data_IF_216524170609
#
_entry.id   IF_216524170609
#
_cell.length_a   1.000
_cell.length_b   1.000
_cell.length_c   1.000
_cell.angle_alpha   90.00
_cell.angle_beta   90.00
_cell.angle_gamma   90.00
#
_symmetry.space_group_name_H-M   'P 1'
#
loop_
_entity.id
_entity.type
_entity.pdbx_description
1 polymer ?
#
# COMPACT_ATOMS: atom_id res chain seq x y z
N UNK A 1 -20.43 18.35 -1.54
CA UNK A 1 -19.62 17.82 -3.66
C UNK A 1 -20.60 16.81 -4.25
N UNK A 2 -20.70 17.66 -5.71
CA UNK A 2 -21.41 16.20 -6.62
C UNK A 2 -20.32 15.72 -6.91
N UNK A 3 -21.12 14.43 -7.44
CA UNK A 3 -19.82 13.30 -8.15
C UNK A 3 -19.48 13.84 -9.23
N UNK A 4 -19.93 14.77 -10.26
CA UNK A 4 -18.95 15.56 -11.36
C UNK A 4 -17.70 16.21 -10.51
N UNK A 5 -17.67 16.78 -9.50
CA UNK A 5 -16.64 17.50 -9.25
C UNK A 5 -15.91 16.84 -8.53
N UNK A 6 -15.88 15.72 -7.92
CA UNK A 6 -15.24 14.25 -7.82
C UNK A 6 -14.43 14.10 -8.66
N UNK A 7 -15.26 13.70 -10.03
CA UNK A 7 -14.73 13.52 -10.94
C UNK A 7 -13.52 13.95 -11.70
N UNK A 8 -13.82 15.34 -11.72
CA UNK A 8 -12.44 16.44 -12.01
C UNK A 8 -11.68 16.66 -11.27
N UNK A 9 -11.93 16.90 -9.69
CA UNK A 9 -10.78 16.01 -9.05
C UNK A 9 -10.17 15.30 -9.22
N UNK A 10 -10.51 13.98 -9.46
CA UNK A 10 -9.58 12.60 -9.74
C UNK A 10 -9.03 12.97 -11.20
N UNK A 11 -9.35 13.32 -12.18
CA UNK A 11 -8.71 14.08 -13.20
C UNK A 11 -7.56 15.04 -12.94
N UNK A 12 -7.42 15.31 -12.31
CA UNK A 12 -6.06 16.79 -11.86
C UNK A 12 -5.19 15.83 -10.97
N UNK A 13 -6.00 14.77 -10.01
CA UNK A 13 -4.54 14.01 -9.54
C UNK A 13 -3.99 13.03 -10.44
N UNK A 14 -4.65 12.43 -11.16
CA UNK A 14 -3.76 11.65 -12.52
C UNK A 14 -2.82 12.25 -13.04
N UNK A 15 -3.33 13.67 -13.89
CA UNK A 15 -2.15 15.09 -14.38
C UNK A 15 -1.30 14.86 -13.25
N UNK A 16 -1.51 15.46 -11.80
CA UNK A 16 -0.46 15.39 -10.83
C UNK A 16 0.56 14.39 -10.89
N UNK A 17 0.07 13.04 -10.39
CA UNK A 17 0.83 11.85 -10.48
C UNK A 17 1.89 12.02 -11.57
N UNK A 18 1.35 12.11 -12.98
CA UNK A 18 2.06 11.75 -14.07
C UNK A 18 3.34 12.96 -14.24
N UNK A 19 2.70 14.23 -13.60
CA UNK A 19 3.99 15.16 -13.73
C UNK A 19 4.99 14.93 -12.62
N UNK A 20 4.65 14.34 -11.55
CA UNK A 20 5.53 14.02 -10.38
C UNK A 20 6.47 13.00 -11.05
N UNK A 21 5.87 12.22 -11.60
CA UNK A 21 6.24 10.74 -11.92
C UNK A 21 7.54 10.93 -13.39
N UNK A 22 7.80 11.99 -14.23
CA UNK A 22 8.24 12.76 -15.18
C UNK A 22 9.11 13.45 -14.13
N UNK A 23 9.22 14.32 -12.95
CA UNK A 23 9.92 15.23 -11.98
C UNK A 23 10.83 14.01 -11.70
N UNK A 24 10.66 12.71 -11.00
CA UNK A 24 11.30 11.94 -10.22
C UNK A 24 11.86 10.67 -11.30
N UNK A 25 12.02 11.06 -12.50
CA UNK A 25 12.13 9.99 -13.31
C UNK A 25 13.54 9.50 -13.70
N UNK A 26 14.26 9.77 -13.29
CA UNK A 26 15.74 9.71 -13.10
C UNK A 26 16.16 8.60 -11.83
N UNK A 27 15.35 8.97 -11.09
CA UNK A 27 15.09 8.46 -9.32
C UNK A 27 14.52 6.54 -9.49
N UNK A 28 13.11 7.05 -10.08
CA UNK A 28 12.81 5.70 -10.57
C UNK A 28 12.98 4.71 -11.17
N UNK A 29 13.59 5.31 -12.36
CA UNK A 29 13.91 4.63 -13.69
C UNK A 29 13.01 4.55 -14.74
N UNK A 30 11.87 4.90 -14.63
CA UNK A 30 10.53 5.51 -15.55
C UNK A 30 10.09 6.78 -15.87
N UNK A 31 9.81 6.88 -16.83
CA UNK A 31 9.54 8.47 -17.48
C UNK A 31 7.42 8.48 -17.07
N UNK A 32 7.07 7.37 -17.39
CA UNK A 32 5.86 7.01 -17.01
C UNK A 32 4.89 6.18 -15.94
N UNK A 33 4.12 5.94 -15.03
CA UNK A 33 4.11 4.79 -14.29
C UNK A 33 2.79 3.89 -15.66
N UNK A 34 2.78 2.63 -15.27
CA UNK A 34 1.83 1.95 -16.22
C UNK A 34 0.80 2.13 -16.06
N UNK A 35 -0.77 1.87 -17.31
CA UNK A 35 -1.60 2.02 -17.60
C UNK A 35 -2.65 1.06 -16.42
N UNK A 36 -2.35 0.35 -16.11
CA UNK A 36 -2.72 -0.63 -14.74
C UNK A 36 -2.72 -0.51 -13.30
N UNK A 37 -1.90 0.31 -12.99
CA UNK A 37 -1.91 1.29 -11.79
C UNK A 37 -2.72 2.52 -11.75
N UNK A 38 -2.07 3.36 -12.85
CA UNK A 38 -3.02 4.49 -12.88
C UNK A 38 -4.48 4.45 -13.40
N UNK A 39 -4.73 3.25 -14.19
CA UNK A 39 -6.19 2.73 -13.99
C UNK A 39 -6.59 2.45 -12.90
N UNK A 40 -6.45 1.53 -11.76
CA UNK A 40 -7.08 1.23 -10.18
C UNK A 40 -6.90 2.34 -9.85
N UNK A 41 -5.72 3.05 -9.33
CA UNK A 41 -6.05 4.65 -8.80
C UNK A 41 -7.07 5.75 -9.48
N UNK A 42 -7.11 5.58 -10.90
CA UNK A 42 -8.50 6.40 -11.23
C UNK A 42 -9.76 5.60 -11.29
N UNK A 43 -9.67 4.33 -10.43
CA UNK A 43 -11.09 3.88 -10.45
C UNK A 43 -11.47 4.11 -8.92
N UNK A 44 -10.69 3.95 -8.08
CA UNK A 44 -11.20 3.84 -6.44
C UNK A 44 -11.19 5.12 -6.21
N UNK A 45 -12.70 5.43 -5.64
CA UNK A 45 -13.22 6.85 -5.14
C UNK A 45 -12.45 7.21 -4.03
N UNK A 46 -11.22 8.09 -4.06
CA UNK A 46 -10.44 8.07 -2.29
C UNK A 46 -11.26 8.76 -2.06
N UNK A 47 -12.01 10.10 -2.26
CA UNK A 47 -12.68 10.70 -1.10
C UNK A 47 -13.73 9.60 0.06
N UNK A 48 -14.07 8.39 -0.47
CA UNK A 48 -14.65 7.72 0.12
C UNK A 48 -13.64 6.75 1.26
N UNK A 49 -12.52 6.87 1.59
CA UNK A 49 -11.22 6.58 2.27
C UNK A 49 -10.66 7.83 2.97
N UNK A 50 -11.41 8.81 2.98
CA UNK A 50 -11.18 9.86 4.20
C UNK A 50 -12.07 10.22 5.34
N UNK A 51 -11.77 11.22 6.30
CA UNK A 51 -12.55 11.64 7.24
C UNK A 51 -13.78 12.44 5.99
N UNK A 52 -15.07 12.68 6.21
CA UNK A 52 -15.87 13.62 5.82
C UNK A 52 -15.46 15.15 5.60
N UNK A 53 -14.72 15.83 6.98
CA UNK A 53 -14.20 16.53 6.31
C UNK A 53 -12.77 17.06 5.63
N UNK A 54 -12.33 15.91 5.66
CA UNK A 54 -11.06 15.84 4.13
C UNK A 54 -11.55 15.57 3.46
N UNK A 55 -12.94 15.00 2.72
CA UNK A 55 -13.34 14.46 0.91
C UNK A 55 -13.06 15.90 0.17
N UNK A 56 -13.00 17.21 0.71
CA UNK A 56 -12.78 18.23 -0.13
C UNK A 56 -11.51 17.88 -1.09
N UNK A 57 -10.05 17.48 0.14
CA UNK A 57 -8.88 17.41 -0.18
C UNK A 57 -8.48 16.30 -0.78
N UNK A 58 -9.54 15.22 -0.79
CA UNK A 58 -9.28 13.69 -0.91
C UNK A 58 -8.47 13.30 -2.25
N UNK A 59 -8.53 14.50 -3.25
CA UNK A 59 -7.68 14.13 -4.27
C UNK A 59 -6.15 15.22 -4.28
N UNK A 60 -6.26 15.89 -3.69
CA UNK A 60 -4.82 16.97 -3.65
C UNK A 60 -3.96 15.48 -3.62
N UNK A 61 -2.80 15.80 -4.27
CA UNK A 61 -1.30 15.05 -4.27
C UNK A 61 -0.44 14.96 -2.93
N UNK A 62 -1.22 14.94 -1.75
CA UNK A 62 -0.60 14.57 -0.61
C UNK A 62 -0.93 13.81 0.33
N UNK A 63 -0.29 13.39 0.91
CA UNK A 63 -1.17 12.18 2.56
C UNK A 63 -2.21 13.10 3.06
N UNK A 64 -2.58 12.31 3.67
CA UNK A 64 -3.73 13.30 4.76
C UNK A 64 -4.22 12.61 5.99
N UNK A 65 -4.21 12.96 7.43
CA UNK A 65 -4.67 12.38 8.50
C UNK A 65 -5.74 11.45 8.41
N UNK A 66 -5.64 10.34 9.06
CA UNK A 66 -6.86 9.37 9.13
C UNK A 66 -7.29 8.97 10.81
N UNK A 67 -6.87 9.85 11.36
CA UNK A 67 -6.65 9.23 12.82
C UNK A 67 -5.29 8.52 13.22
N UNK A 68 -5.20 8.54 14.67
CA UNK A 68 -4.20 7.88 15.00
C UNK A 68 -3.01 7.84 14.96
N UNK A 69 -2.73 9.03 14.73
CA UNK A 69 -1.80 9.60 14.18
C UNK A 69 -1.11 8.81 12.86
N UNK A 70 -1.79 8.08 11.74
CA UNK A 70 -1.97 7.49 10.40
C UNK A 70 -2.48 8.77 9.54
N UNK A 71 -1.74 8.23 8.36
CA UNK A 71 -2.43 9.03 6.92
C UNK A 71 -2.80 7.86 6.42
N UNK A 72 -3.52 8.70 4.95
CA UNK A 72 -3.76 7.99 3.65
C UNK A 72 -2.71 8.21 2.90
N UNK A 73 -2.15 7.51 2.39
CA UNK A 73 -0.75 7.74 1.47
C UNK A 73 -0.96 8.99 0.31
N UNK A 74 -0.01 9.50 -0.07
CA UNK A 74 0.00 10.85 -1.06
C UNK A 74 -0.28 10.11 -2.46
N UNK A 75 -1.46 10.60 -3.18
CA UNK A 75 -1.67 9.75 -4.20
C UNK A 75 -0.15 8.92 -5.24
N UNK A 76 0.44 10.02 -5.60
CA UNK A 76 1.89 9.66 -6.26
C UNK A 76 2.16 8.19 -5.69
N UNK A 77 2.83 8.44 -4.38
CA UNK A 77 3.30 7.52 -3.98
C UNK A 77 2.30 5.72 -3.64
N UNK A 78 1.15 5.87 -3.36
CA UNK A 78 0.23 4.66 -3.94
C UNK A 78 0.33 4.34 -5.32
N UNK A 79 0.31 5.41 -6.62
CA UNK A 79 0.40 4.68 -7.70
C UNK A 79 2.07 4.29 -8.26
N UNK A 80 3.00 5.01 -7.44
CA UNK A 80 3.89 4.36 -7.51
C UNK A 80 4.52 3.27 -6.95
N UNK A 81 3.83 2.81 -6.00
CA UNK A 81 4.15 1.40 -4.93
C UNK A 81 3.46 0.67 -6.17
N UNK A 82 2.43 0.55 -6.53
CA UNK A 82 1.40 0.28 -7.15
C UNK A 82 2.17 -0.53 -8.19
N UNK A 83 2.48 0.10 -9.49
CA UNK A 83 3.20 0.10 -10.01
C UNK A 83 4.73 -0.63 -10.76
N UNK A 84 5.50 -0.05 -9.37
CA UNK A 84 6.56 -1.31 -9.06
C UNK A 84 6.37 -2.74 -8.47
N UNK A 85 4.98 -3.34 -8.20
CA UNK A 85 4.57 -4.46 -8.01
C UNK A 85 4.79 -5.25 -8.95
N UNK A 86 4.16 -4.41 -9.90
CA UNK A 86 3.60 -5.14 -11.17
C UNK A 86 2.69 -6.34 -11.46
N UNK A 87 1.57 -6.07 -10.68
CA UNK A 87 0.42 -6.98 -9.75
C UNK A 87 -0.36 -7.59 -11.50
N UNK A 88 -0.33 -8.95 -11.54
CA UNK A 88 -1.26 -9.45 -12.33
C UNK A 88 -2.70 -9.90 -11.61
N UNK A 89 -3.83 -9.86 -12.62
CA UNK A 89 -5.06 -10.44 -12.61
C UNK A 89 -5.05 -11.93 -11.57
N UNK A 90 -4.19 -13.04 -11.73
CA UNK A 90 -3.52 -14.03 -10.87
C UNK A 90 -3.15 -13.61 -9.61
N UNK A 91 -2.62 -12.74 -9.12
CA UNK A 91 -1.62 -12.51 -8.43
C UNK A 91 -2.79 -12.74 -6.73
N UNK A 92 -1.96 -12.87 -5.96
CA UNK A 92 -2.27 -13.03 -4.53
C UNK A 92 -1.41 -12.13 -3.72
N UNK A 93 -2.02 -10.67 -3.20
CA UNK A 93 -1.00 -9.69 -2.98
C UNK A 93 -1.18 -9.93 -1.26
N UNK A 94 -0.50 -9.53 -0.16
CA UNK A 94 -0.44 -8.99 0.92
C UNK A 94 -0.12 -7.60 0.98
N UNK A 95 -1.34 -7.29 2.00
CA UNK A 95 -0.64 -5.49 2.18
C UNK A 95 -0.89 -5.58 3.89
N UNK A 96 0.18 -4.89 4.53
CA UNK A 96 0.75 -4.59 5.77
C UNK A 96 0.37 -2.95 5.99
N UNK A 97 -0.96 -2.87 6.99
CA UNK A 97 -1.01 -0.99 7.39
C UNK A 97 -2.29 -0.76 6.70
N UNK A 98 -3.55 -1.61 6.73
CA UNK A 98 -4.87 -0.99 5.78
C UNK A 98 -5.33 0.24 6.09
N UNK A 99 -4.83 0.79 6.82
CA UNK A 99 -5.35 2.00 7.44
C UNK A 99 -6.81 1.85 7.34
N UNK A 100 -7.56 3.14 6.40
CA UNK A 100 -9.14 3.35 6.26
C UNK A 100 -9.42 2.34 4.42
N UNK A 101 -8.41 1.57 3.94
CA UNK A 101 -8.67 0.25 3.34
C UNK A 101 -8.77 1.07 1.53
N UNK A 102 -7.84 2.35 1.42
CA UNK A 102 -7.56 2.98 -0.20
C UNK A 102 -6.56 1.98 -1.00
N UNK A 103 -5.62 1.83 -0.22
CA UNK A 103 -4.48 0.86 -1.27
C UNK A 103 -5.10 -0.43 -1.09
N UNK A 104 -5.75 -0.88 0.00
CA UNK A 104 -6.19 -2.25 -0.54
C UNK A 104 -7.29 -2.12 -1.61
N UNK A 105 -8.24 -1.03 -1.92
CA UNK A 105 -9.17 -0.82 -2.79
C UNK A 105 -7.97 -0.94 -4.03
N UNK A 106 -7.22 -0.68 -4.44
CA UNK A 106 -6.50 0.04 -5.15
C UNK A 106 -5.81 -1.46 -5.98
N UNK A 107 -5.59 -2.21 -4.67
CA UNK A 107 -4.50 -3.40 -5.01
C UNK A 107 -5.85 -4.59 -5.48
N UNK A 108 -6.99 -4.62 -5.07
CA UNK A 108 -7.94 -5.50 -5.25
C UNK A 108 -8.82 -5.43 -6.73
N UNK A 109 -8.37 -4.05 -6.94
CA UNK A 109 -8.87 -3.92 -8.90
C UNK A 109 -7.95 -4.65 -9.72
N UNK A 110 -6.36 -4.96 -9.36
CA UNK A 110 -5.46 -5.38 -10.10
C UNK A 110 -5.48 -7.22 -9.45
N UNK A 111 -5.33 -7.52 -8.61
CA UNK A 111 -5.25 -8.62 -8.07
C UNK A 111 -6.27 -9.68 -7.94
N UNK A 112 -6.07 -11.02 -8.05
CA UNK A 112 -7.24 -12.05 -7.54
C UNK A 112 -7.51 -12.22 -6.32
N UNK A 113 -6.60 -11.65 -5.03
CA UNK A 113 -6.89 -11.56 -4.33
C UNK A 113 -5.84 -10.85 -3.33
N UNK A 114 -6.22 -10.42 -2.02
CA UNK A 114 -5.76 -8.95 -1.66
C UNK A 114 -6.04 -9.90 0.14
N UNK A 115 -4.73 -9.90 1.17
CA UNK A 115 -4.70 -10.20 2.22
C UNK A 115 -4.05 -9.01 2.89
N UNK A 116 -5.07 -8.14 3.93
CA UNK A 116 -4.86 -6.97 4.44
C UNK A 116 -4.85 -7.19 5.62
N UNK A 117 -3.45 -6.87 6.75
CA UNK A 117 -3.15 -6.83 7.96
C UNK A 117 -3.28 -5.54 8.89
N UNK A 118 -4.10 -4.85 9.91
CA UNK A 118 -3.54 -3.85 9.95
C UNK A 118 -3.69 -4.41 11.95
N UNK A 119 -3.09 -3.28 12.79
CA UNK A 119 -2.99 -3.33 14.56
C UNK A 119 -3.81 -2.94 14.73
N UNK A 120 -4.12 -1.78 14.34
CA UNK A 120 -5.23 -0.29 14.82
C UNK A 120 -6.76 -1.35 14.51
N UNK A 121 -7.29 -2.15 15.91
CA UNK A 121 -8.72 -2.48 15.46
C UNK A 121 -9.93 -1.07 14.90
N UNK A 122 -9.94 0.02 15.19
CA UNK A 122 -10.65 0.79 14.96
C UNK A 122 -10.48 0.96 13.30
N UNK A 123 -9.45 1.13 12.75
CA UNK A 123 -9.19 0.92 11.30
C UNK A 123 -9.10 0.10 10.90
N UNK A 124 -9.06 -0.85 11.22
CA UNK A 124 -9.84 -2.45 10.55
C UNK A 124 -10.95 -2.52 10.25
N UNK A 125 -11.66 -2.05 11.47
CA UNK A 125 -13.21 -2.32 11.09
C UNK A 125 -13.89 -1.55 9.99
N UNK A 126 -13.38 -0.65 10.01
CA UNK A 126 -13.94 0.76 9.44
C UNK A 126 -13.24 0.35 7.53
N UNK A 127 -12.36 0.10 7.77
CA UNK A 127 -11.75 -0.54 6.62
C UNK A 127 -13.10 -1.64 5.68
N UNK A 128 -13.14 -2.25 6.80
CA UNK A 128 -13.72 -3.63 6.37
C UNK A 128 -15.43 -3.28 6.12
N UNK A 129 -15.57 -1.93 6.41
CA UNK A 129 -17.40 -1.53 6.44
C UNK A 129 -17.02 -0.74 4.75
N UNK A 130 -16.07 0.01 5.11
CA UNK A 130 -15.87 1.02 3.54
C UNK A 130 -16.11 -0.29 2.18
N UNK A 131 -15.23 -0.78 2.60
CA UNK A 131 -14.78 -1.30 1.01
C UNK A 131 -15.95 -2.86 1.11
N UNK A 132 -16.36 -3.43 1.92
CA UNK A 132 -18.35 -3.93 1.66
C UNK A 132 -19.20 -3.25 1.01
N UNK A 133 -19.49 -1.79 1.43
CA UNK A 133 -19.91 -0.71 0.63
C UNK A 133 -19.85 -0.87 -0.66
N UNK A 134 -18.11 -1.00 -0.79
CA UNK A 134 -17.84 -0.14 -2.61
C UNK A 134 -18.04 -1.71 -3.01
N UNK A 135 -18.41 -2.69 -2.40
CA UNK A 135 -18.61 -4.08 -3.05
C UNK A 135 -16.75 -4.76 -3.48
N UNK A 136 -16.16 -4.69 -2.76
CA UNK A 136 -15.08 -5.57 -2.78
C UNK A 136 -15.38 -6.82 -2.17
N UNK A 137 -14.82 -8.20 -3.02
CA UNK A 137 -15.32 -9.34 -2.23
C UNK A 137 -13.76 -10.15 -2.31
N UNK A 138 -12.84 -9.54 -2.66
CA UNK A 138 -11.73 -10.26 -3.33
C UNK A 138 -10.59 -9.78 -2.22
N UNK A 139 -10.60 -9.40 -1.05
CA UNK A 139 -10.57 -8.79 0.09
C UNK A 139 -10.42 -9.55 1.33
N UNK A 140 -9.41 -9.76 2.19
CA UNK A 140 -9.64 -10.87 3.24
C UNK A 140 -8.56 -9.76 4.45
N UNK A 141 -9.36 -9.45 5.65
CA UNK A 141 -8.58 -8.68 6.57
C UNK A 141 -8.44 -9.64 8.16
N UNK A 142 -7.60 -8.96 8.49
CA UNK A 142 -6.67 -10.03 9.67
C UNK A 142 -6.31 -8.55 10.74
N UNK A 143 -6.76 -8.77 12.01
CA UNK A 143 -6.37 -7.83 12.85
C UNK A 143 -4.54 -8.42 13.36
N UNK A 144 -4.14 -7.72 13.27
CA UNK A 144 -2.51 -8.31 14.20
C UNK A 144 -1.22 -7.32 13.93
N UNK A 145 -0.44 -8.27 14.18
CA UNK A 145 1.07 -7.33 13.89
C UNK A 145 1.61 -7.66 12.73
N UNK A 146 1.85 -6.63 12.09
CA UNK A 146 2.13 -6.41 10.37
C UNK A 146 3.94 -7.05 10.87
N UNK A 147 4.37 -7.61 11.42
CA UNK A 147 6.14 -8.02 11.38
C UNK A 147 5.79 -9.64 10.94
N UNK A 148 4.49 -10.13 11.40
CA UNK A 148 4.65 -11.70 11.21
C UNK A 148 4.02 -11.86 9.82
N UNK A 149 3.03 -10.56 8.91
CA UNK A 149 2.32 -10.77 7.74
C UNK A 149 1.07 -12.13 8.53
N UNK A 150 0.98 -12.85 7.18
CA UNK A 150 -0.16 -13.41 7.34
C UNK A 150 0.70 -15.36 7.33
N UNK A 151 1.64 -16.48 7.56
CA UNK A 151 1.63 -17.18 6.72
C UNK A 151 0.76 -18.24 7.12
N UNK A 152 -0.79 -17.89 7.35
CA UNK A 152 -1.70 -19.12 6.93
C UNK A 152 -2.14 -19.15 5.78
N UNK A 153 -1.72 -18.03 4.89
CA UNK A 153 -1.96 -17.82 3.42
C UNK A 153 -0.77 -17.62 2.42
N UNK A 154 0.29 -17.69 3.34
CA UNK A 154 1.44 -17.76 2.25
C UNK A 154 1.93 -18.63 1.30
N UNK A 155 2.62 -18.23 0.47
CA UNK A 155 3.08 -17.51 0.18
C UNK A 155 2.43 -16.43 -0.95
N UNK A 156 2.98 -15.15 -0.69
CA UNK A 156 2.48 -13.96 -1.50
C UNK A 156 2.93 -14.10 -2.97
N UNK A 157 2.49 -13.92 -4.36
CA UNK A 157 2.88 -13.28 -5.53
C UNK A 157 3.65 -11.88 -4.91
N UNK A 158 2.82 -10.92 -4.70
CA UNK A 158 3.57 -9.71 -3.96
C UNK A 158 2.91 -9.19 -2.50
N UNK A 159 4.14 -8.68 -2.21
CA UNK A 159 3.60 -7.74 -0.61
C UNK A 159 3.93 -5.76 -0.73
N UNK A 160 2.79 -5.52 -0.12
CA UNK A 160 2.84 -4.31 -0.28
C UNK A 160 2.86 -3.65 1.54
N UNK A 161 4.08 -2.48 1.75
CA UNK A 161 4.02 -2.66 3.17
C UNK A 161 3.51 -1.11 3.30
N UNK A 162 2.63 -0.59 3.98
CA UNK A 162 2.08 1.27 4.20
C UNK A 162 2.47 1.57 5.33
N UNK A 163 3.35 0.64 5.97
CA UNK A 163 4.14 1.47 7.35
C UNK A 163 5.56 1.30 7.09
N UNK A 164 6.57 1.51 8.45
CA UNK A 164 8.10 1.75 8.10
C UNK A 164 8.58 0.92 8.80
N UNK A 165 8.97 -0.17 8.73
CA UNK A 165 9.71 -0.96 10.01
C UNK A 165 11.45 -0.36 9.61
N UNK A 166 12.17 -0.19 10.70
CA UNK A 166 13.46 -0.08 10.85
C UNK A 166 14.49 -0.86 9.75
N UNK A 167 13.77 -1.86 9.81
CA UNK A 167 14.35 -3.50 8.93
C UNK A 167 13.60 -3.79 8.05
N UNK A 168 13.74 -4.95 6.92
CA UNK A 168 12.61 -5.60 6.13
C UNK A 168 12.98 -6.75 7.03
N UNK A 169 11.19 -7.14 7.96
CA UNK A 169 11.24 -8.14 8.40
C UNK A 169 11.40 -9.65 8.04
N UNK A 170 12.24 -9.96 8.43
CA UNK A 170 12.50 -11.18 7.88
C UNK A 170 11.76 -12.48 7.30
N UNK A 171 9.91 -12.10 8.41
CA UNK A 171 8.53 -13.08 7.64
C UNK A 171 7.84 -12.66 6.94
N UNK A 172 7.87 -11.47 6.26
CA UNK A 172 7.80 -11.56 5.15
C UNK A 172 8.51 -11.73 3.80
N UNK A 173 9.76 -11.34 3.99
CA UNK A 173 11.10 -12.35 3.03
C UNK A 173 10.26 -13.55 2.99
N UNK A 174 10.11 -14.40 3.86
CA UNK A 174 10.30 -15.80 3.92
C UNK A 174 8.87 -16.16 3.35
N UNK A 175 7.89 -14.98 3.27
CA UNK A 175 6.18 -15.18 2.66
C UNK A 175 5.82 -15.01 1.68
N UNK A 176 7.32 -14.24 0.84
CA UNK A 176 7.35 -13.69 -0.15
C UNK A 176 7.88 -14.81 -1.52
N UNK A 177 7.20 -15.43 -2.63
CA UNK A 177 7.27 -16.25 -3.29
C UNK A 177 8.64 -16.65 -4.21
N UNK A 178 9.38 -16.97 -4.64
CA UNK A 178 9.93 -17.42 -6.14
C UNK A 178 9.61 -16.47 -6.87
N UNK A 179 10.32 -15.89 -7.59
CA UNK A 179 9.78 -14.49 -8.65
C UNK A 179 8.95 -13.41 -8.16
N UNK A 180 8.65 -13.29 -6.52
CA UNK A 180 8.05 -12.10 -6.21
C UNK A 180 8.42 -10.70 -6.16
N UNK A 181 7.93 -9.85 -5.77
CA UNK A 181 8.04 -8.44 -5.40
C UNK A 181 7.70 -7.98 -4.33
N UNK A 182 8.25 -7.26 -3.31
CA UNK A 182 7.69 -6.68 -2.37
C UNK A 182 8.37 -4.83 -2.53
N UNK A 183 6.81 -4.20 -1.97
CA UNK A 183 7.50 -2.80 -1.90
C UNK A 183 7.28 -3.05 -0.29
N UNK A 184 8.12 -1.77 0.28
CA UNK A 184 8.30 -1.30 1.72
C UNK A 184 9.21 -0.19 2.33
N UNK A 185 8.53 1.04 2.55
CA UNK A 185 9.27 2.07 3.21
C UNK A 185 10.52 1.04 4.20
N UNK A 186 11.35 1.33 4.27
CA UNK A 186 12.55 1.16 5.69
C UNK A 186 13.12 2.29 5.97
N UNK A 187 13.60 1.92 7.45
CA UNK A 187 14.72 2.95 7.80
C UNK A 187 13.59 4.02 9.35
N UNK A 188 14.48 4.61 10.01
CA UNK A 188 14.35 5.46 11.34
C UNK A 188 13.52 6.82 10.58
N UNK A 189 12.52 7.40 11.47
CA UNK A 189 11.49 8.24 11.29
C UNK A 189 12.76 9.79 10.68
N UNK A 190 12.34 10.08 9.88
CA UNK A 190 13.03 11.48 9.03
C UNK A 190 14.10 10.95 8.00
N UNK A 191 14.32 9.60 8.09
CA UNK A 191 15.74 8.91 7.02
C UNK A 191 15.05 7.59 6.88
N UNK A 192 13.96 7.46 5.90
CA UNK A 192 13.29 6.62 5.36
C UNK A 192 13.55 6.23 3.56
N UNK A 193 13.70 5.05 3.34
CA UNK A 193 13.57 4.45 2.36
C UNK A 193 12.62 3.82 1.40
N UNK A 194 12.05 4.05 0.47
CA UNK A 194 11.17 3.09 -0.35
C UNK A 194 12.08 2.27 -1.35
N UNK A 195 12.10 0.81 -0.68
CA UNK A 195 12.77 -0.46 -1.52
C UNK A 195 11.67 -0.89 -2.15
N UNK A 196 12.45 -1.13 -3.48
CA UNK A 196 11.71 -2.76 -4.40
C UNK A 196 12.83 -3.94 -3.95
N UNK A 197 12.19 -4.50 -3.60
CA UNK A 197 12.60 -6.30 -3.23
C UNK A 197 11.92 -7.32 -3.75
N UNK A 198 13.03 -8.23 -5.04
CA UNK A 198 12.77 -8.59 -6.13
C UNK A 198 13.35 -10.25 -5.34
N UNK A 199 12.34 -10.87 -5.36
CA UNK A 199 12.82 -12.42 -4.84
C UNK A 199 13.01 -13.37 -6.29
N UNK A 200 14.36 -13.86 -6.86
CA UNK A 200 14.59 -14.76 -7.93
C UNK A 200 13.71 -16.04 -7.91
N UNK A 201 13.96 -16.98 -8.80
CA UNK A 201 13.81 -18.03 -8.98
C UNK A 201 13.92 -19.29 -8.41
N UNK A 202 15.42 -18.78 -7.70
CA UNK A 202 16.21 -19.70 -7.20
C UNK A 202 16.10 -19.40 -5.53
N UNK A 203 15.36 -18.02 -5.45
CA UNK A 203 15.14 -17.61 -3.85
C UNK A 203 16.05 -16.37 -3.55
N UNK A 204 16.81 -16.22 -4.20
CA UNK A 204 17.57 -15.28 -3.69
C UNK A 204 17.23 -13.87 -4.11
N UNK A 205 17.39 -13.20 -2.74
CA UNK A 205 16.62 -11.39 -2.80
C UNK A 205 17.62 -10.47 -3.12
N UNK A 206 17.07 -9.64 -4.03
CA UNK A 206 17.49 -8.25 -4.28
C UNK A 206 17.14 -7.01 -3.85
N UNK A 207 17.20 -5.77 -3.52
CA UNK A 207 17.07 -4.43 -2.96
C UNK A 207 17.29 -3.47 -3.66
N UNK A 208 16.74 -2.78 -4.39
CA UNK A 208 16.41 -1.58 -5.05
C UNK A 208 16.25 0.02 -4.21
N UNK A 209 17.08 0.84 -3.93
CA UNK A 209 16.04 1.73 -2.98
C UNK A 209 15.70 2.74 -4.56
N UNK A 210 14.68 3.22 -4.17
CA UNK A 210 13.50 3.82 -5.10
C UNK A 210 13.76 5.44 -4.90
N UNK A 211 13.25 5.76 -3.96
CA UNK A 211 13.31 7.47 -3.49
C UNK A 211 13.29 7.30 -1.80
N UNK A 212 13.41 8.51 -1.39
CA UNK A 212 13.43 9.00 0.37
C UNK A 212 11.69 8.82 0.15
N UNK A 213 11.02 8.66 1.01
CA UNK A 213 9.81 8.79 1.93
C UNK A 213 9.33 9.37 2.92
N UNK A 214 8.53 9.70 3.36
CA UNK A 214 8.24 9.35 4.72
C UNK A 214 6.84 8.55 4.92
N UNK A 215 6.93 7.66 6.09
CA UNK A 215 5.56 6.62 6.61
C UNK A 215 5.98 6.69 7.90
N UNK A 216 4.28 6.70 8.34
CA UNK A 216 4.50 5.70 9.92
C UNK A 216 5.13 5.30 10.14
N UNK A 217 5.52 4.93 11.46
CA UNK A 217 6.63 3.73 11.97
C UNK A 217 5.63 2.28 12.04
N UNK A 218 6.21 1.39 11.49
CA UNK A 218 5.59 0.04 11.49
C UNK A 218 5.08 -0.27 13.11
N UNK A 219 4.07 -0.20 13.76
CA UNK A 219 3.86 -0.78 15.04
C UNK A 219 3.74 -2.30 15.82
N UNK A 220 3.84 -2.53 16.48
CA UNK A 220 5.00 -4.15 16.83
C UNK A 220 5.81 -4.29 17.20
N UNK A 221 6.57 -5.42 17.27
CA UNK A 221 7.44 -6.17 17.39
C UNK A 221 7.62 -7.22 16.54
N UNK A 222 9.10 -7.23 16.41
CA UNK A 222 9.71 -8.48 15.29
C UNK A 222 9.71 -9.80 16.21
N UNK A 223 9.68 -9.58 17.68
CA UNK A 223 9.42 -10.53 18.55
C UNK A 223 8.23 -11.38 18.98
N UNK A 224 7.99 -12.39 19.03
CA UNK A 224 6.58 -13.43 19.55
C UNK A 224 6.72 -12.26 21.19
N UNK A 225 5.31 -11.90 21.52
CA UNK A 225 5.16 -11.93 23.32
C UNK A 225 6.11 -12.84 23.63
N UNK A 226 6.97 -13.06 24.26
CA UNK A 226 7.44 -14.05 25.62
C UNK A 226 6.51 -14.76 26.24
N UNK A 227 5.82 -16.09 25.87
CA UNK A 227 4.55 -16.74 26.00
C UNK A 227 4.79 -16.43 27.84
N UNK A 228 3.21 -16.00 27.81
CA UNK A 228 3.05 -16.23 29.36
C UNK A 228 3.03 -17.93 29.38
N UNK A 229 3.97 -18.40 30.63
CA UNK A 229 3.29 -20.03 30.94
C UNK A 229 2.26 -20.22 31.74
#
# INVERSE_FOLDING_TARGET
>A
MTTEHFVKLRQYMLMEIAAETIYVSARIGKAALGAAAMGAVGKVPRHDFVPVELQPYAYANVPLPIGFDKTISQPFIVALMTDLLDIGPKDVVLEIGTGLGYQAAVLAELARKVYSVEIIEELADEAKLRLRRQGYKNIEFKLGNGYYGWPEHAPFDKIMVCAAPDLIPGALLQQLKPGGKMVIPTGLAGSQQLLLVEKDAAGSVATREILPVRFAQLEGTESPPLGGS
#
